data_IF_208029716132
#
_entry.id   IF_208029716132
#
_cell.length_a   1.000
_cell.length_b   1.000
_cell.length_c   1.000
_cell.angle_alpha   90.00
_cell.angle_beta   90.00
_cell.angle_gamma   90.00
#
_symmetry.space_group_name_H-M   'P 1'
#
loop_
_entity.id
_entity.type
_entity.pdbx_description
1 polymer ?
#
# COMPACT_ATOMS: atom_id res chain seq x y z
N UNK A 1 39.03 37.34 -1.36
CA UNK A 1 37.55 38.17 -1.75
C UNK A 1 36.48 37.39 -1.33
N UNK A 2 35.99 37.92 0.19
CA UNK A 2 34.65 37.28 0.35
C UNK A 2 34.36 36.05 1.57
N UNK A 3 34.56 36.14 2.47
CA UNK A 3 34.24 35.37 3.62
C UNK A 3 32.43 35.25 3.70
N UNK A 4 32.48 33.50 4.33
CA UNK A 4 31.36 33.83 5.71
C UNK A 4 30.55 32.74 5.72
N UNK A 5 31.56 32.56 7.44
CA UNK A 5 31.39 31.13 7.65
C UNK A 5 29.91 31.21 8.74
N UNK A 6 28.86 29.83 8.93
CA UNK A 6 27.63 29.79 9.90
C UNK A 6 27.46 28.97 10.73
N UNK A 7 27.93 29.49 11.89
CA UNK A 7 27.48 29.05 13.23
C UNK A 7 26.29 29.04 13.66
N UNK A 8 25.12 28.28 14.03
CA UNK A 8 24.31 28.77 15.01
C UNK A 8 23.65 27.34 14.72
N UNK A 9 23.36 26.48 16.17
CA UNK A 9 23.04 26.61 17.39
C UNK A 9 21.76 25.99 17.78
N UNK A 10 21.61 25.02 18.23
CA UNK A 10 20.79 24.18 18.56
C UNK A 10 20.15 24.82 19.81
N UNK A 11 18.92 25.03 20.03
CA UNK A 11 18.30 25.80 21.42
C UNK A 11 16.72 25.54 21.60
N UNK A 12 16.18 24.48 22.45
CA UNK A 12 15.12 24.28 22.91
C UNK A 12 13.83 25.09 23.01
N UNK A 13 12.28 24.99 22.80
CA UNK A 13 11.19 25.08 22.99
C UNK A 13 10.31 25.22 24.06
N UNK A 14 10.54 25.90 24.99
CA UNK A 14 9.18 25.83 26.07
C UNK A 14 7.80 25.26 25.27
N UNK A 15 6.74 24.94 26.26
CA UNK A 15 5.54 24.05 26.95
C UNK A 15 4.95 25.75 27.89
N UNK A 16 3.81 25.94 27.42
CA UNK A 16 3.25 27.29 27.34
C UNK A 16 1.50 26.37 27.86
N UNK A 17 1.18 26.82 28.85
CA UNK A 17 -0.07 26.01 29.42
C UNK A 17 -1.34 26.99 28.93
N UNK A 18 -2.46 26.81 28.79
CA UNK A 18 -3.68 26.90 28.79
C UNK A 18 -4.54 26.57 30.07
N UNK A 19 -5.64 26.75 30.33
CA UNK A 19 -6.57 26.60 31.69
C UNK A 19 -7.60 26.92 31.56
N UNK A 20 -8.31 26.30 32.62
CA UNK A 20 -9.69 26.50 32.52
C UNK A 20 -10.65 25.04 32.26
N UNK A 21 -11.83 24.85 33.55
CA UNK A 21 -11.96 24.90 34.38
C UNK A 21 -12.45 23.69 35.38
N UNK A 22 -13.28 23.56 36.60
CA UNK A 22 -13.62 22.68 37.75
C UNK A 22 -15.09 22.27 37.46
N UNK A 23 -15.68 21.67 38.51
CA UNK A 23 -15.51 20.87 39.76
C UNK A 23 -16.36 19.91 39.58
N UNK A 24 -16.00 18.61 41.02
CA UNK A 24 -16.90 18.13 42.14
C UNK A 24 -17.56 16.77 41.99
N UNK A 25 -17.48 16.17 43.23
CA UNK A 25 -17.67 14.80 43.53
C UNK A 25 -16.84 13.77 43.25
N UNK A 26 -16.72 12.84 44.15
CA UNK A 26 -16.87 12.88 45.78
C UNK A 26 -15.98 11.93 46.21
N UNK A 27 -15.63 12.31 48.06
CA UNK A 27 -14.75 11.10 48.86
C UNK A 27 -15.45 10.36 48.94
N UNK A 28 -14.52 8.55 49.98
CA UNK A 28 -14.79 8.45 50.77
C UNK A 28 -12.97 8.10 51.21
N UNK A 29 -12.48 8.74 52.78
CA UNK A 29 -11.91 8.22 53.84
C UNK A 29 -11.47 6.94 54.10
N UNK A 30 -10.05 7.08 55.04
CA UNK A 30 -10.14 6.68 55.83
C UNK A 30 -8.31 6.32 56.60
N UNK A 31 -8.18 6.61 57.80
CA UNK A 31 -6.95 7.21 57.96
C UNK A 31 -5.98 6.96 59.15
N UNK A 32 -4.49 6.99 59.59
CA UNK A 32 -3.26 6.35 59.37
C UNK A 32 -3.05 6.38 61.30
N UNK A 33 -1.79 5.85 62.06
CA UNK A 33 -0.55 6.33 61.53
C UNK A 33 0.66 6.12 61.55
N UNK A 34 1.85 6.49 61.68
CA UNK A 34 3.57 6.30 61.22
C UNK A 34 4.30 5.34 62.49
N UNK A 35 5.56 4.97 62.65
CA UNK A 35 6.44 5.44 61.39
C UNK A 35 7.62 4.22 61.72
N UNK A 36 8.75 4.72 60.71
CA UNK A 36 10.01 4.32 60.62
C UNK A 36 10.55 2.76 60.99
N UNK A 37 11.92 2.46 60.30
CA UNK A 37 12.96 1.94 60.30
C UNK A 37 12.74 0.62 59.28
N UNK A 38 13.84 0.85 58.56
CA UNK A 38 15.05 -0.09 57.53
C UNK A 38 15.47 -1.40 58.70
N UNK A 39 16.13 -2.47 58.54
CA UNK A 39 16.74 -2.53 56.71
C UNK A 39 17.04 -4.17 56.38
N UNK A 40 17.69 -4.24 55.15
CA UNK A 40 18.15 -5.70 54.53
C UNK A 40 17.52 -6.67 54.27
N UNK A 41 17.53 -7.25 52.80
CA UNK A 41 18.23 -8.37 52.67
C UNK A 41 17.92 -8.81 50.77
N UNK A 42 19.33 -8.92 50.44
CA UNK A 42 19.64 -9.60 49.92
C UNK A 42 19.44 -9.28 47.41
N UNK A 43 20.01 -9.32 47.19
CA UNK A 43 20.01 -9.00 45.78
C UNK A 43 19.96 -10.60 44.87
N UNK A 44 18.61 -10.62 44.20
CA UNK A 44 18.15 -11.76 43.57
C UNK A 44 19.36 -11.13 41.92
N UNK A 45 20.32 -12.50 41.87
CA UNK A 45 20.81 -12.34 40.40
C UNK A 45 19.75 -13.43 39.28
N UNK A 46 19.25 -12.81 38.37
CA UNK A 46 19.16 -13.59 37.18
C UNK A 46 17.80 -12.96 36.97
N UNK A 47 17.48 -11.58 36.35
CA UNK A 47 16.93 -11.71 35.00
C UNK A 47 17.63 -11.57 33.84
N UNK A 48 17.89 -13.00 33.31
CA UNK A 48 18.25 -12.48 31.88
C UNK A 48 17.65 -11.66 31.10
N UNK A 49 17.95 -10.33 30.61
CA UNK A 49 17.42 -9.53 29.28
C UNK A 49 16.88 -10.56 28.27
N UNK A 50 15.86 -11.08 28.26
CA UNK A 50 15.73 -11.72 26.73
C UNK A 50 16.04 -10.64 25.69
N UNK A 51 17.27 -11.08 24.91
CA UNK A 51 17.50 -10.37 23.87
C UNK A 51 16.30 -10.63 22.73
N UNK A 52 15.87 -9.84 22.57
CA UNK A 52 14.79 -9.70 21.72
C UNK A 52 15.64 -10.01 20.15
N UNK A 53 15.49 -11.18 19.61
CA UNK A 53 15.98 -11.21 18.33
C UNK A 53 15.53 -10.15 17.39
N UNK A 54 16.10 -9.05 16.69
CA UNK A 54 15.66 -8.25 16.08
C UNK A 54 15.16 -8.82 14.31
N UNK A 55 14.59 -9.77 14.45
CA UNK A 55 14.40 -10.34 12.79
C UNK A 55 14.45 -9.08 11.98
N UNK A 56 15.20 -9.02 11.03
CA UNK A 56 14.72 -7.62 10.30
C UNK A 56 13.35 -7.14 9.27
N UNK A 57 12.64 -6.54 9.14
CA UNK A 57 11.41 -6.45 9.43
C UNK A 57 11.77 -5.51 7.10
N UNK A 58 11.13 -6.78 6.79
CA UNK A 58 11.39 -6.59 5.44
C UNK A 58 9.95 -6.05 4.79
N UNK A 59 10.07 -4.63 4.28
CA UNK A 59 8.35 -3.84 3.53
C UNK A 59 8.65 -4.28 2.03
N UNK A 60 7.56 -5.17 2.10
CA UNK A 60 6.81 -5.42 0.50
C UNK A 60 6.26 -4.23 -0.07
N UNK A 61 6.92 -3.47 -1.23
CA UNK A 61 5.64 -2.82 -1.62
C UNK A 61 5.24 -2.55 -2.93
N UNK A 62 3.46 -3.16 -3.35
CA UNK A 62 2.95 -3.47 -4.16
C UNK A 62 2.86 -2.04 -5.39
N UNK A 63 3.36 -2.55 -6.03
CA UNK A 63 3.64 -1.65 -7.61
C UNK A 63 2.82 -1.80 -8.38
N UNK A 64 2.66 -3.39 -8.69
CA UNK A 64 1.57 -3.51 -10.24
C UNK A 64 0.18 -4.69 -9.86
N UNK A 65 -1.17 -4.47 -9.81
CA UNK A 65 -1.79 -5.31 -9.49
C UNK A 65 -2.56 -5.44 -11.04
N UNK A 66 -2.92 -6.76 -11.66
CA UNK A 66 -3.03 -6.85 -12.66
C UNK A 66 -4.67 -7.55 -12.47
N UNK A 67 -5.49 -7.55 -12.90
CA UNK A 67 -7.04 -7.89 -13.19
C UNK A 67 -7.63 -8.36 -14.48
N UNK A 68 -8.36 -9.72 -14.17
CA UNK A 68 -9.48 -9.33 -15.46
C UNK A 68 -10.63 -9.94 -14.89
N UNK A 69 -11.37 -9.23 -15.93
CA UNK A 69 -12.87 -9.54 -15.47
C UNK A 69 -13.80 -9.39 -16.71
N UNK A 70 -15.33 -10.26 -17.20
CA UNK A 70 -15.66 -10.60 -18.14
C UNK A 70 -17.03 -9.70 -18.23
N UNK A 71 -17.77 -9.01 -19.04
CA UNK A 71 -18.74 -8.03 -19.80
C UNK A 71 -19.84 -9.03 -19.67
N UNK A 72 -19.69 -10.34 -20.58
CA UNK A 72 -20.61 -11.31 -21.07
C UNK A 72 -21.25 -10.89 -21.88
N UNK A 73 -20.80 -9.97 -22.95
CA UNK A 73 -21.47 -9.14 -24.47
C UNK A 73 -20.71 -9.08 -25.30
N UNK A 74 -20.73 -9.62 -26.77
CA UNK A 74 -20.05 -9.49 -27.61
C UNK A 74 -19.34 -7.90 -28.07
N UNK A 75 -18.44 -7.30 -27.91
CA UNK A 75 -17.65 -5.64 -28.39
C UNK A 75 -17.73 -5.77 -29.39
N UNK A 76 -18.36 -4.63 -30.23
CA UNK A 76 -17.89 -4.32 -31.50
C UNK A 76 -15.91 -2.70 -31.10
N UNK A 77 -14.97 -3.97 -31.46
CA UNK A 77 -14.02 -2.62 -31.06
C UNK A 77 -14.12 -1.50 -31.91
N UNK A 78 -14.65 -1.64 -33.33
CA UNK A 78 -14.41 -0.58 -34.05
C UNK A 78 -15.13 0.70 -33.06
N UNK A 79 -16.67 0.36 -33.04
CA UNK A 79 -17.09 1.38 -32.20
C UNK A 79 -16.84 1.90 -31.18
N UNK A 80 -16.81 1.17 -30.24
CA UNK A 80 -15.86 1.68 -29.07
C UNK A 80 -14.44 3.17 -29.25
N UNK A 81 -13.68 2.08 -30.60
CA UNK A 81 -12.53 3.42 -30.50
C UNK A 81 -13.00 4.48 -31.39
N UNK A 82 -14.46 4.52 -32.05
CA UNK A 82 -14.62 5.68 -32.57
C UNK A 82 -15.48 6.34 -31.77
N UNK A 83 -16.31 6.07 -30.83
CA UNK A 83 -16.65 6.69 -29.82
C UNK A 83 -16.04 6.93 -28.24
N UNK A 84 -15.04 6.38 -28.08
CA UNK A 84 -14.53 6.13 -26.75
C UNK A 84 -13.61 7.22 -26.76
N UNK A 85 -13.08 7.51 -25.50
CA UNK A 85 -12.31 8.73 -25.03
C UNK A 85 -10.99 7.76 -24.52
N UNK A 86 -9.85 8.54 -24.91
CA UNK A 86 -8.39 7.83 -24.46
C UNK A 86 -8.10 6.66 -24.65
N UNK A 87 -8.70 6.01 -25.93
CA UNK A 87 -8.83 5.06 -26.54
C UNK A 87 -8.05 4.97 -27.78
N UNK A 88 -6.68 3.60 -27.78
CA UNK A 88 -5.98 3.24 -28.81
C UNK A 88 -6.38 2.25 -29.85
N UNK A 89 -6.96 2.25 -30.82
CA UNK A 89 -7.15 0.33 -31.36
C UNK A 89 -6.20 0.14 -32.37
N UNK A 90 -5.67 -0.85 -32.51
CA UNK A 90 -4.41 -1.38 -33.50
C UNK A 90 -5.19 -2.19 -34.03
N UNK A 91 -5.55 -2.85 -35.23
CA UNK A 91 -6.17 -3.83 -35.63
C UNK A 91 -5.45 -5.23 -35.60
N UNK A 92 -3.91 -4.62 -35.48
CA UNK A 92 -3.25 -6.36 -35.53
C UNK A 92 -3.01 -6.74 -34.61
N UNK A 93 -4.05 -6.03 -33.49
CA UNK A 93 -3.26 -6.53 -31.99
C UNK A 93 -4.81 -6.98 -31.60
N UNK A 94 -5.63 -7.03 -32.17
CA UNK A 94 -7.38 -7.70 -32.18
C UNK A 94 -7.74 -7.05 -31.14
N UNK A 95 -7.32 -5.94 -30.12
CA UNK A 95 -7.70 -5.53 -28.69
C UNK A 95 -7.95 -3.81 -29.04
N UNK A 96 -8.45 -3.44 -28.39
CA UNK A 96 -8.99 -2.13 -27.95
C UNK A 96 -8.34 -1.58 -26.60
N UNK A 97 -7.04 -0.90 -26.26
CA UNK A 97 -6.89 -0.24 -24.82
C UNK A 97 -6.93 0.98 -25.06
N UNK A 98 -7.58 0.74 -23.53
CA UNK A 98 -8.66 2.27 -22.64
C UNK A 98 -7.81 2.42 -21.87
N UNK A 99 -7.19 4.03 -21.60
CA UNK A 99 -6.81 4.54 -20.68
C UNK A 99 -7.49 4.99 -20.25
N UNK A 100 -7.26 5.14 -18.25
CA UNK A 100 -8.32 5.55 -17.42
C UNK A 100 -7.02 6.59 -16.67
N UNK A 101 -7.12 7.99 -15.81
CA UNK A 101 -6.37 8.49 -15.16
C UNK A 101 -6.69 8.62 -13.82
N UNK A 102 -8.02 8.15 -13.13
CA UNK A 102 -7.91 7.47 -11.40
C UNK A 102 -8.92 6.48 -11.53
N UNK A 103 -8.30 5.33 -10.98
CA UNK A 103 -6.71 5.28 -10.79
C UNK A 103 -6.22 5.28 -12.08
N UNK A 104 -4.86 5.41 -12.11
CA UNK A 104 -4.18 5.31 -13.20
C UNK A 104 -3.78 4.02 -13.73
N UNK A 105 -4.77 3.57 -14.79
CA UNK A 105 -4.43 1.87 -15.16
C UNK A 105 -4.97 2.18 -17.05
N UNK A 106 -4.78 0.68 -17.07
CA UNK A 106 -4.84 0.70 -18.34
C UNK A 106 -5.56 -0.51 -18.94
N UNK A 107 -6.28 -0.52 -19.37
CA UNK A 107 -7.37 -1.97 -19.78
C UNK A 107 -7.41 -2.25 -20.95
N UNK A 108 -7.39 -3.45 -21.67
CA UNK A 108 -7.42 -3.97 -22.71
C UNK A 108 -8.48 -5.12 -23.30
N UNK A 109 -9.33 -4.46 -24.08
CA UNK A 109 -10.45 -4.76 -24.37
C UNK A 109 -10.51 -5.70 -25.64
N UNK A 110 -11.10 -7.16 -25.43
CA UNK A 110 -11.34 -8.51 -26.52
C UNK A 110 -12.83 -7.85 -27.07
N UNK A 111 -12.83 -8.37 -27.82
CA UNK A 111 -14.27 -8.50 -28.76
C UNK A 111 -14.82 -9.63 -28.30
N UNK A 112 -14.47 -10.61 -27.43
CA UNK A 112 -15.20 -11.68 -26.92
C UNK A 112 -15.79 -11.46 -25.50
N UNK A 113 -15.56 -9.79 -25.03
CA UNK A 113 -16.16 -9.30 -23.86
C UNK A 113 -15.41 -9.71 -22.73
N UNK A 114 -14.22 -10.61 -23.12
CA UNK A 114 -13.23 -10.10 -21.87
C UNK A 114 -12.13 -8.95 -22.07
N UNK A 115 -11.78 -8.53 -20.58
CA UNK A 115 -11.38 -7.63 -20.22
C UNK A 115 -10.20 -7.63 -18.95
N UNK A 116 -9.00 -7.13 -19.49
CA UNK A 116 -7.68 -7.14 -18.38
C UNK A 116 -7.53 -5.37 -18.15
N UNK A 117 -7.24 -5.14 -16.94
CA UNK A 117 -6.80 -3.82 -16.32
C UNK A 117 -5.30 -4.38 -15.66
N UNK A 118 -4.61 -3.34 -15.87
CA UNK A 118 -3.10 -3.48 -15.59
C UNK A 118 -2.64 -1.95 -14.88
N UNK A 119 -2.14 -1.81 -14.22
CA UNK A 119 -1.48 -0.84 -13.08
C UNK A 119 -2.11 -0.17 -11.97
N UNK A 120 -2.97 -0.79 -11.65
CA UNK A 120 -3.46 -0.54 -10.19
C UNK A 120 -2.24 -0.98 -9.54
N UNK A 121 -2.02 -0.45 -7.95
CA UNK A 121 -1.27 -0.37 -7.13
C UNK A 121 -1.67 -1.37 -5.86
N UNK A 122 -3.06 -1.38 -5.61
CA UNK A 122 -3.82 -2.09 -4.55
C UNK A 122 -5.05 -2.53 -5.79
N UNK A 123 -5.44 -4.51 -5.02
CA UNK A 123 -6.31 -4.56 -5.49
C UNK A 123 -7.72 -3.91 -5.15
N UNK A 124 -8.13 -2.83 -4.14
CA UNK A 124 -9.22 -2.10 -4.27
C UNK A 124 -9.48 -1.32 -5.70
N UNK A 125 -8.24 -0.71 -5.80
CA UNK A 125 -7.69 0.50 -7.03
C UNK A 125 -8.30 -0.57 -8.25
N UNK A 126 -7.45 -1.90 -8.35
CA UNK A 126 -8.39 -2.32 -9.64
C UNK A 126 -9.59 -2.91 -9.64
N UNK A 127 -9.98 -3.21 -8.82
CA UNK A 127 -11.38 -3.41 -8.69
C UNK A 127 -12.20 -2.23 -9.33
N UNK A 128 -12.08 -1.08 -8.60
CA UNK A 128 -12.37 0.19 -8.90
C UNK A 128 -12.65 0.35 -10.00
N UNK A 129 -11.13 0.52 -10.86
CA UNK A 129 -10.88 0.58 -12.19
C UNK A 129 -12.04 -0.19 -13.09
N UNK A 130 -11.86 -1.55 -12.53
CA UNK A 130 -12.26 -2.47 -13.52
C UNK A 130 -14.08 -2.18 -13.69
N UNK A 131 -14.58 -1.56 -12.22
CA UNK A 131 -16.00 -0.79 -12.18
C UNK A 131 -16.04 -0.17 -13.32
N UNK A 132 -15.22 0.77 -13.22
CA UNK A 132 -15.46 2.32 -13.92
C UNK A 132 -15.41 1.70 -15.67
N UNK A 133 -14.00 0.95 -16.01
CA UNK A 133 -13.97 0.13 -17.54
C UNK A 133 -15.82 0.10 -17.92
N UNK A 134 -16.63 -1.00 -16.86
CA UNK A 134 -17.49 -1.50 -17.01
C UNK A 134 -18.43 -0.07 -17.17
N UNK A 135 -18.62 0.46 -16.39
CA UNK A 135 -19.41 1.53 -16.61
C UNK A 135 -19.29 2.77 -18.16
N UNK A 136 -18.28 2.65 -18.57
CA UNK A 136 -17.79 3.24 -19.54
C UNK A 136 -18.37 2.99 -20.87
N UNK A 137 -18.05 1.01 -20.68
CA UNK A 137 -18.68 0.62 -21.69
C UNK A 137 -19.87 0.33 -21.95
N UNK A 138 -21.00 0.36 -21.07
CA UNK A 138 -22.32 0.66 -20.77
C UNK A 138 -23.11 2.58 -21.79
N UNK A 139 -22.22 3.52 -21.07
CA UNK A 139 -22.18 4.39 -21.95
C UNK A 139 -21.78 4.83 -23.27
N UNK A 140 -21.30 3.62 -23.78
CA UNK A 140 -20.95 4.03 -25.22
C UNK A 140 -22.49 2.84 -25.96
N UNK A 141 -23.26 2.27 -24.76
CA UNK A 141 -24.55 1.61 -25.25
C UNK A 141 -24.57 0.49 -25.64
N UNK A 142 -23.74 -0.43 -24.90
CA UNK A 142 -23.40 -2.25 -24.72
C UNK A 142 -24.26 -2.36 -23.41
N UNK A 143 -24.53 -3.34 -23.18
CA UNK A 143 -25.37 -4.29 -22.43
C UNK A 143 -24.60 -4.90 -21.28
N UNK A 144 -23.60 -4.25 -20.29
CA UNK A 144 -22.51 -4.89 -19.87
C UNK A 144 -22.45 -5.42 -18.72
N UNK A 145 -22.16 -6.63 -18.29
CA UNK A 145 -22.71 -7.21 -16.99
C UNK A 145 -21.11 -7.74 -16.38
N UNK A 146 -21.05 -7.04 -15.37
CA UNK A 146 -19.78 -7.28 -14.68
C UNK A 146 -19.69 -8.74 -14.04
N UNK A 147 -18.94 -9.06 -14.60
CA UNK A 147 -18.80 -10.97 -13.73
C UNK A 147 -17.41 -11.40 -13.87
N UNK A 148 -17.00 -12.57 -12.80
CA UNK A 148 -16.02 -12.70 -13.15
C UNK A 148 -14.61 -12.06 -12.86
N UNK A 149 -14.53 -11.29 -11.79
CA UNK A 149 -13.60 -10.19 -11.49
C UNK A 149 -12.33 -11.64 -10.68
N UNK A 150 -11.08 -11.13 -11.15
CA UNK A 150 -10.03 -11.74 -10.67
C UNK A 150 -8.76 -10.97 -10.92
N UNK A 151 -8.09 -11.25 -9.49
CA UNK A 151 -6.62 -10.91 -10.16
C UNK A 151 -5.74 -11.75 -10.27
N UNK A 152 -5.16 -11.51 -11.32
CA UNK A 152 -4.45 -12.65 -12.56
C UNK A 152 -2.66 -12.19 -11.97
N UNK A 153 -2.39 -11.16 -11.90
CA UNK A 153 -0.39 -11.08 -11.64
C UNK A 153 -0.99 -9.79 -9.92
N UNK A 154 -0.31 -9.99 -9.80
CA UNK A 154 0.85 -9.08 -8.73
C UNK A 154 2.06 -8.80 -8.59
N UNK A 155 3.05 -7.95 -8.44
CA UNK A 155 4.02 -7.60 -8.73
C UNK A 155 4.67 -6.47 -7.76
N UNK A 156 5.37 -7.26 -6.37
CA UNK A 156 5.47 -6.37 -5.66
C UNK A 156 7.13 -6.60 -5.92
N UNK A 157 8.12 -5.44 -4.94
CA UNK A 157 9.19 -4.62 -5.01
C UNK A 157 9.74 -4.87 -2.81
N UNK A 158 10.62 -5.71 -2.68
CA UNK A 158 11.46 -5.25 -1.69
C UNK A 158 12.87 -4.78 -1.80
N UNK A 159 13.64 -3.91 -0.27
CA UNK A 159 14.60 -3.89 -0.14
C UNK A 159 15.26 -4.54 0.72
N UNK A 160 16.22 -5.24 0.34
CA UNK A 160 16.77 -5.96 1.62
C UNK A 160 17.48 -5.08 1.99
N UNK A 161 18.02 -5.25 3.73
CA UNK A 161 18.93 -4.26 3.94
C UNK A 161 20.56 -4.81 3.81
N UNK A 162 20.75 -5.39 3.16
CA UNK A 162 22.06 -6.18 2.71
C UNK A 162 22.40 -6.86 1.18
N UNK A 163 23.54 -6.15 0.80
CA UNK A 163 24.19 -6.52 -0.81
C UNK A 163 24.30 -8.16 -0.72
N UNK A 164 23.65 -8.22 -2.19
CA UNK A 164 23.87 -10.28 -2.21
C UNK A 164 24.96 -10.06 -3.17
N UNK A 165 25.66 -11.03 -3.37
CA UNK A 165 26.74 -11.55 -4.05
C UNK A 165 26.67 -12.54 -5.12
N UNK A 166 25.37 -11.57 -6.13
CA UNK A 166 24.77 -12.78 -7.06
C UNK A 166 25.49 -13.70 -8.02
N UNK A 167 26.74 -13.65 -8.05
CA UNK A 167 28.16 -14.98 -8.78
C UNK A 167 27.88 -16.15 -7.85
N UNK A 168 27.99 -15.78 -6.44
CA UNK A 168 28.46 -16.59 -5.06
C UNK A 168 26.88 -17.21 -5.05
N UNK A 169 25.80 -16.27 -5.22
CA UNK A 169 24.65 -17.07 -4.78
C UNK A 169 24.21 -17.90 -6.08
N UNK A 170 23.80 -17.74 -7.20
CA UNK A 170 23.74 -18.29 -8.23
C UNK A 170 24.67 -19.65 -8.55
N UNK A 171 25.63 -19.39 -8.38
CA UNK A 171 26.60 -20.92 -8.36
C UNK A 171 26.33 -21.65 -6.97
N UNK A 172 25.83 -21.81 -6.03
CA UNK A 172 25.63 -22.61 -4.77
C UNK A 172 23.85 -22.83 -4.82
N UNK A 173 22.71 -21.75 -5.50
CA UNK A 173 21.59 -22.05 -5.88
C UNK A 173 21.31 -22.37 -7.37
N UNK A 174 22.23 -23.48 -7.77
CA UNK A 174 21.28 -23.24 -9.48
C UNK A 174 20.26 -23.90 -10.04
N UNK A 175 19.32 -24.47 -8.64
CA UNK A 175 18.37 -25.35 -9.40
C UNK A 175 16.90 -24.98 -7.93
N UNK A 176 16.76 -23.38 -7.92
CA UNK A 176 15.93 -22.31 -7.60
C UNK A 176 14.88 -22.79 -8.47
N UNK A 177 13.81 -23.90 -8.80
CA UNK A 177 12.23 -24.00 -8.72
C UNK A 177 11.78 -22.90 -8.56
#
# INVERSE_FOLDING_TARGET
MATMIQENGIKELSSGTHRAMLPDHEYCEQPPPAPDEAPVSAPTPDGCPAVEEDTPEIDIMINNVVCSFSVKCHLNLRQIALNGINVEFRRENGMVTMKLRRPYTTASIWSSGRVTCTGATSEEQAKVAARRYARALQKLGFQVRFQNFRVVNVLGTCRMPFGIKIISFSKKYKEAE
#
